data_IF_629902108029
#
_entry.id   IF_629902108029
#
_cell.length_a   1.000
_cell.length_b   1.000
_cell.length_c   1.000
_cell.angle_alpha   90.00
_cell.angle_beta   90.00
_cell.angle_gamma   90.00
#
_symmetry.space_group_name_H-M   'P 1'
#
loop_
_entity.id
_entity.type
_entity.pdbx_description
1 polymer ?
#
# COMPACT_ATOMS: atom_id res chain seq x y z
N UNK A 1 29.97 41.44 13.20
CA UNK A 1 29.47 40.63 12.12
C UNK A 1 28.71 39.23 12.59
N UNK A 2 27.49 39.19 12.94
CA UNK A 2 27.39 37.80 13.99
C UNK A 2 26.05 37.60 12.91
N UNK A 3 25.29 38.44 12.06
CA UNK A 3 23.98 37.59 11.05
C UNK A 3 23.90 36.63 10.15
N UNK A 4 25.53 36.73 9.57
CA UNK A 4 25.51 35.57 8.83
C UNK A 4 25.27 34.27 9.49
N UNK A 5 25.73 34.09 10.28
CA UNK A 5 25.95 32.98 11.30
C UNK A 5 24.18 32.12 11.53
N UNK A 6 23.37 33.09 11.75
CA UNK A 6 22.13 32.75 12.02
C UNK A 6 21.17 32.44 10.72
N UNK A 7 21.76 32.72 9.30
CA UNK A 7 21.06 32.37 8.48
C UNK A 7 21.27 30.91 8.04
N UNK A 8 22.67 31.18 8.05
CA UNK A 8 23.40 29.47 7.51
C UNK A 8 22.87 28.32 9.12
N UNK A 9 22.42 28.58 10.54
CA UNK A 9 21.74 27.89 11.34
C UNK A 9 20.28 27.74 11.26
N UNK A 10 19.59 28.72 10.28
CA UNK A 10 18.41 28.12 10.31
C UNK A 10 18.31 27.90 8.57
N UNK A 11 18.48 27.41 7.36
CA UNK A 11 19.06 26.66 6.49
C UNK A 11 19.56 25.39 7.09
N UNK A 12 20.11 25.16 8.13
CA UNK A 12 20.36 23.98 8.53
C UNK A 12 19.04 22.98 9.52
N UNK A 13 18.72 23.64 10.04
CA UNK A 13 17.08 23.88 10.93
C UNK A 13 16.06 22.95 9.73
N UNK A 14 16.29 23.99 8.54
CA UNK A 14 14.86 23.44 7.65
C UNK A 14 14.81 22.33 6.54
N UNK A 15 16.64 22.15 6.61
CA UNK A 15 16.65 20.89 5.90
C UNK A 15 16.56 19.17 6.61
N UNK A 16 16.37 19.43 7.89
CA UNK A 16 16.19 18.48 8.95
C UNK A 16 14.06 18.43 8.78
N UNK A 17 13.83 18.61 7.47
CA UNK A 17 12.48 17.80 7.60
C UNK A 17 12.21 16.16 8.24
N UNK A 18 11.64 16.71 9.91
CA UNK A 18 11.75 15.10 9.98
C UNK A 18 10.72 14.76 9.53
N UNK A 19 11.41 13.38 8.79
CA UNK A 19 10.35 12.87 7.68
C UNK A 19 9.80 11.50 8.20
N UNK A 20 8.40 11.91 8.67
CA UNK A 20 7.56 11.14 9.86
C UNK A 20 7.44 9.83 9.07
N UNK A 21 7.98 9.03 9.99
CA UNK A 21 7.37 7.79 9.45
C UNK A 21 6.14 7.14 8.86
N UNK A 22 5.10 7.66 8.94
CA UNK A 22 3.90 7.77 8.56
C UNK A 22 3.71 8.46 7.22
N UNK A 23 4.67 9.29 6.52
CA UNK A 23 4.88 9.61 5.26
C UNK A 23 5.62 9.28 4.23
N UNK A 24 4.81 8.36 3.10
CA UNK A 24 5.68 8.44 2.00
C UNK A 24 6.72 9.30 1.24
N UNK A 25 8.24 8.31 0.93
CA UNK A 25 9.06 8.89 -0.09
C UNK A 25 8.48 9.68 -1.10
N UNK A 26 8.22 11.05 -1.27
CA UNK A 26 7.87 11.26 -2.32
C UNK A 26 8.96 11.59 -3.33
N UNK A 27 8.66 11.31 -4.56
CA UNK A 27 9.81 11.61 -5.43
C UNK A 27 9.66 12.93 -6.28
N UNK A 28 10.74 14.16 -6.33
CA UNK A 28 10.56 15.19 -6.60
C UNK A 28 11.49 15.00 -8.30
N UNK A 29 10.11 15.62 -9.10
CA UNK A 29 10.98 15.43 -10.57
C UNK A 29 10.33 16.77 -11.34
N UNK A 30 11.09 17.68 -11.80
CA UNK A 30 10.40 18.65 -13.23
C UNK A 30 9.51 19.58 -12.06
N UNK A 31 10.28 20.05 -10.87
CA UNK A 31 9.03 20.84 -9.88
C UNK A 31 7.83 20.27 -9.88
N UNK A 32 7.73 19.20 -9.61
CA UNK A 32 6.41 18.25 -9.01
C UNK A 32 6.96 17.02 -8.44
N UNK A 33 6.07 16.93 -7.53
CA UNK A 33 5.99 15.88 -6.42
C UNK A 33 5.41 14.61 -6.50
N UNK A 34 5.55 13.23 -7.00
CA UNK A 34 5.14 12.36 -7.21
C UNK A 34 5.01 11.67 -6.51
N UNK A 35 4.07 11.34 -5.50
CA UNK A 35 3.79 10.34 -4.46
C UNK A 35 2.99 9.16 -4.79
N UNK A 36 3.86 8.08 -5.05
CA UNK A 36 3.32 6.67 -5.47
C UNK A 36 1.98 5.77 -4.66
N UNK A 37 1.49 6.23 -4.94
CA UNK A 37 -0.23 5.66 -3.89
C UNK A 37 0.21 5.99 -2.19
N UNK A 38 -1.13 5.86 -2.36
CA UNK A 38 -1.21 5.11 -0.49
C UNK A 38 -0.56 3.54 -0.03
N UNK A 39 0.20 3.94 0.55
CA UNK A 39 1.37 2.22 0.86
C UNK A 39 0.77 1.99 2.34
N UNK A 40 1.29 3.19 3.04
CA UNK A 40 0.28 3.16 4.09
C UNK A 40 -0.85 2.38 4.59
N UNK A 41 -2.04 2.35 3.94
CA UNK A 41 -3.09 2.21 4.18
C UNK A 41 -3.13 0.77 3.53
N UNK A 42 -3.04 -0.47 5.21
CA UNK A 42 -3.56 -1.77 4.52
C UNK A 42 -4.63 -2.51 4.46
N UNK A 43 -5.38 -1.63 5.65
CA UNK A 43 -7.41 -2.33 5.43
C UNK A 43 -8.02 -1.42 5.16
N UNK A 44 -8.81 -1.85 4.31
CA UNK A 44 -9.93 -0.83 3.72
C UNK A 44 -11.21 -1.62 4.06
N UNK A 45 -11.98 -1.18 4.24
CA UNK A 45 -13.45 -1.49 4.82
C UNK A 45 -14.61 -0.67 4.55
N UNK A 46 -15.64 -1.13 2.63
CA UNK A 46 -16.45 -0.60 2.46
C UNK A 46 -17.44 -1.41 2.07
N UNK A 47 -18.26 -2.08 2.79
CA UNK A 47 -18.97 -2.61 3.05
C UNK A 47 -20.19 -2.07 2.98
N UNK A 48 -21.57 -2.65 2.28
CA UNK A 48 -22.80 -1.93 2.31
C UNK A 48 -22.46 -0.59 1.82
N UNK A 49 -21.70 0.19 0.85
CA UNK A 49 -21.59 1.52 0.15
C UNK A 49 -22.30 0.92 -0.87
N UNK A 50 -22.67 1.76 -2.00
CA UNK A 50 -23.17 2.20 -3.06
C UNK A 50 -22.02 1.85 -4.18
N UNK A 51 -21.07 2.11 -4.31
CA UNK A 51 -19.91 1.32 -4.87
C UNK A 51 -20.28 0.32 -6.46
N UNK A 52 -20.41 1.05 -7.71
CA UNK A 52 -20.70 0.61 -8.70
C UNK A 52 -19.62 -0.22 -9.66
N UNK A 53 -19.71 -0.96 -10.62
CA UNK A 53 -18.40 -1.48 -11.33
C UNK A 53 -17.70 -0.57 -11.80
N UNK A 54 -18.05 0.86 -12.21
CA UNK A 54 -17.51 1.88 -12.73
C UNK A 54 -16.25 2.23 -11.42
N UNK A 55 -16.98 2.07 -9.77
CA UNK A 55 -15.64 2.11 -8.82
C UNK A 55 -14.92 1.10 -8.64
N UNK A 56 -15.47 -0.08 -9.07
CA UNK A 56 -14.67 -1.19 -8.53
C UNK A 56 -13.31 -1.48 -9.92
N UNK A 57 -13.35 -0.92 -10.94
CA UNK A 57 -12.39 -0.77 -12.26
C UNK A 57 -11.44 0.47 -10.91
N UNK A 58 -11.55 1.37 -10.44
CA UNK A 58 -10.42 1.84 -10.09
C UNK A 58 -9.67 1.37 -9.04
N UNK A 59 -10.31 0.88 -8.02
CA UNK A 59 -10.11 -0.07 -6.50
C UNK A 59 -8.92 -1.45 -7.65
N UNK A 60 -9.45 -1.81 -8.64
CA UNK A 60 -8.84 -3.14 -9.64
C UNK A 60 -7.18 -2.33 -10.07
N UNK A 61 -7.27 -1.44 -10.95
CA UNK A 61 -6.22 -0.40 -10.81
C UNK A 61 -5.12 -0.25 -10.19
N UNK A 62 -5.82 0.10 -8.84
CA UNK A 62 -4.89 0.40 -7.57
C UNK A 62 -4.18 -0.86 -6.87
N UNK A 63 -5.22 -1.72 -7.13
CA UNK A 63 -4.41 -3.04 -6.94
C UNK A 63 -3.25 -3.62 -7.42
N UNK A 64 -3.56 -3.71 -8.76
CA UNK A 64 -2.57 -4.16 -9.57
C UNK A 64 -1.31 -3.48 -9.84
N UNK A 65 -1.39 -1.82 -9.91
CA UNK A 65 -0.35 -1.36 -9.44
C UNK A 65 0.15 -1.86 -8.43
N UNK A 66 0.05 -1.88 -6.79
CA UNK A 66 0.50 -1.96 -6.19
C UNK A 66 1.02 -3.67 -6.25
N UNK A 67 0.76 -4.47 -6.45
CA UNK A 67 0.97 -6.02 -7.17
C UNK A 67 2.32 -5.67 -8.16
N UNK A 68 1.95 -4.58 -9.03
CA UNK A 68 3.75 -4.50 -9.97
C UNK A 68 4.94 -4.02 -8.87
N UNK A 69 4.06 -3.09 -8.03
CA UNK A 69 5.61 -2.32 -7.63
C UNK A 69 6.16 -2.96 -6.03
N UNK A 70 5.24 -4.52 -5.88
CA UNK A 70 5.59 -5.25 -4.67
C UNK A 70 7.11 -6.18 -5.42
N UNK A 71 6.94 -6.64 -6.45
CA UNK A 71 7.43 -7.71 -6.94
C UNK A 71 8.91 -6.32 -7.14
N UNK A 72 9.28 -5.38 -7.62
CA UNK A 72 10.51 -4.45 -7.78
C UNK A 72 11.59 -3.94 -6.50
N UNK A 73 11.11 -4.45 -5.01
CA UNK A 73 11.53 -4.91 -4.01
C UNK A 73 12.14 -5.50 -3.58
N UNK A 74 13.86 -5.43 -3.06
CA UNK A 74 14.19 -6.50 -2.74
C UNK A 74 14.50 -7.57 -1.42
N UNK A 75 14.40 -8.84 -1.50
CA UNK A 75 14.08 -9.45 -0.52
C UNK A 75 14.35 -8.98 1.04
N UNK A 76 12.91 -9.26 1.69
CA UNK A 76 13.28 -8.43 3.10
C UNK A 76 12.44 -7.84 3.67
N UNK A 77 11.65 -6.57 2.84
CA UNK A 77 10.33 -5.98 3.25
C UNK A 77 8.80 -6.85 2.73
N UNK A 78 8.07 -6.55 3.95
CA UNK A 78 6.79 -7.64 3.53
C UNK A 78 5.63 -6.60 2.59
N UNK A 79 4.91 -7.19 2.47
CA UNK A 79 3.74 -6.49 1.57
C UNK A 79 3.35 -5.54 1.45
N UNK A 80 3.55 -3.85 1.12
CA UNK A 80 3.47 -3.09 1.20
C UNK A 80 2.16 -2.27 0.50
N UNK A 81 1.01 -1.72 0.99
CA UNK A 81 -0.11 -0.98 0.91
C UNK A 81 -0.62 -2.00 0.96
N UNK A 82 -2.22 -2.11 0.34
CA UNK A 82 -3.21 -2.93 0.56
C UNK A 82 -3.04 -4.04 0.70
N UNK A 83 -3.41 -4.62 2.08
CA UNK A 83 -3.49 -6.42 2.77
C UNK A 83 -4.90 -6.88 2.56
N UNK A 84 -5.68 -5.88 2.65
CA UNK A 84 -7.36 -6.26 2.86
C UNK A 84 -8.52 -5.37 2.60
N UNK A 85 -9.35 -5.87 1.71
CA UNK A 85 -9.95 -4.74 1.11
C UNK A 85 -11.42 -5.73 1.49
N UNK A 86 -12.54 -4.71 2.12
CA UNK A 86 -14.18 -5.56 1.95
C UNK A 86 -14.86 -4.75 1.47
N UNK A 87 -15.30 -5.43 0.03
CA UNK A 87 -16.46 -4.31 -0.73
C UNK A 87 -17.68 -5.32 -0.73
N UNK A 88 -18.34 -6.45 -0.10
CA UNK A 88 -19.26 -7.08 -0.28
C UNK A 88 -20.62 -5.98 0.08
N UNK A 89 -21.77 -6.73 -0.36
CA UNK A 89 -23.21 -6.36 -0.56
C UNK A 89 -22.88 -4.30 -0.95
N UNK A 90 -22.60 -4.13 -1.77
CA UNK A 90 -22.18 -3.12 -2.53
C UNK A 90 -23.18 -3.06 -4.07
N UNK A 91 -23.41 -2.53 -4.51
CA UNK A 91 -24.04 -2.12 -5.92
C UNK A 91 -23.27 -2.96 -7.25
N UNK A 92 -22.60 -4.05 -7.37
CA UNK A 92 -21.92 -4.74 -8.17
C UNK A 92 -22.30 -6.53 -7.96
N UNK A 93 -22.65 -7.42 -8.96
CA UNK A 93 -22.48 -8.60 -8.77
C UNK A 93 -20.86 -9.48 -8.49
N UNK A 94 -21.10 -10.05 -7.21
CA UNK A 94 -20.15 -10.73 -6.40
C UNK A 94 -19.33 -11.63 -7.58
N UNK A 95 -19.82 -12.05 -9.21
CA UNK A 95 -19.19 -12.97 -10.10
C UNK A 95 -18.69 -12.06 -10.81
N UNK A 96 -18.82 -10.20 -10.78
CA UNK A 96 -17.99 -9.43 -11.61
C UNK A 96 -16.17 -9.65 -12.03
N UNK A 97 -16.04 -9.82 -12.71
CA UNK A 97 -14.40 -9.92 -12.96
C UNK A 97 -13.53 -8.94 -12.61
N UNK A 98 -13.93 -8.11 -12.37
CA UNK A 98 -12.88 -6.71 -11.90
C UNK A 98 -12.82 -7.31 -9.76
N UNK A 99 -13.97 -8.01 -9.32
CA UNK A 99 -14.06 -7.95 -8.06
C UNK A 99 -13.43 -9.51 -7.93
N UNK A 100 -13.27 -10.51 -8.72
CA UNK A 100 -12.89 -11.71 -8.44
C UNK A 100 -11.36 -11.32 -8.28
N UNK A 101 -10.56 -10.79 -9.51
CA UNK A 101 -9.28 -10.42 -9.63
C UNK A 101 -8.76 -9.49 -8.51
N UNK A 102 -9.75 -8.39 -7.95
CA UNK A 102 -9.08 -7.96 -6.66
C UNK A 102 -8.93 -9.18 -5.74
N UNK A 103 -9.77 -9.94 -5.76
CA UNK A 103 -9.83 -10.86 -4.24
C UNK A 103 -8.30 -11.60 -4.70
N UNK A 104 -8.07 -12.42 -5.55
CA UNK A 104 -7.01 -13.02 -6.10
C UNK A 104 -5.38 -12.50 -5.71
N UNK A 105 -5.39 -10.93 -6.59
CA UNK A 105 -4.60 -10.47 -6.31
C UNK A 105 -4.23 -9.77 -4.09
N UNK A 106 -5.20 -9.58 -3.41
CA UNK A 106 -5.21 -9.20 -2.12
C UNK A 106 -5.09 -10.78 -1.38
N UNK A 107 -5.51 -11.87 -1.94
CA UNK A 107 -5.38 -13.17 -0.80
C UNK A 107 -3.78 -13.83 -1.05
N UNK A 108 -2.58 -13.17 -1.35
CA UNK A 108 -1.28 -14.29 -1.01
C UNK A 108 -0.78 -12.59 -0.21
N UNK A 109 -1.35 -11.41 0.02
CA UNK A 109 -1.55 -10.30 0.96
C UNK A 109 -1.59 -10.58 2.26
N UNK A 110 -2.58 -11.26 2.63
CA UNK A 110 -3.44 -11.28 3.87
C UNK A 110 -2.89 -12.29 4.89
N UNK A 111 -1.62 -11.14 6.00
CA UNK A 111 -1.44 -11.85 7.11
C UNK A 111 -1.72 -12.68 7.48
N UNK A 112 -3.43 -13.27 7.80
CA UNK A 112 -3.90 -13.99 8.29
C UNK A 112 -4.03 -15.65 7.18
N UNK A 113 -3.71 -15.29 6.18
CA UNK A 113 -3.58 -16.90 5.33
C UNK A 113 -1.95 -17.41 5.26
N UNK A 114 -1.15 -17.03 6.22
CA UNK A 114 0.40 -17.20 6.48
C UNK A 114 0.78 -18.35 8.00
N UNK A 115 -0.70 -17.99 8.68
CA UNK A 115 -0.61 -18.95 9.90
C UNK A 115 -1.18 -19.88 10.06
N UNK A 116 -0.97 -20.59 8.49
CA UNK A 116 -1.39 -22.24 8.87
C UNK A 116 0.27 -22.75 9.76
N UNK A 117 0.41 -23.41 10.78
CA UNK A 117 0.72 -24.26 11.16
C UNK A 117 1.94 -25.27 10.46
N UNK A 118 3.17 -24.90 10.20
CA UNK A 118 3.94 -26.18 9.70
C UNK A 118 3.92 -27.26 10.67
N UNK A 119 3.03 -27.93 10.48
CA UNK A 119 2.81 -29.30 10.59
C UNK A 119 4.15 -29.93 10.14
N UNK A 120 4.90 -30.01 11.42
CA UNK A 120 6.41 -30.75 10.94
C UNK A 120 5.84 -32.17 10.70
N UNK A 121 5.83 -32.76 9.22
CA UNK A 121 5.46 -33.90 8.66
C UNK A 121 7.38 -34.62 8.96
N UNK A 122 7.67 -35.14 10.43
CA UNK A 122 8.84 -35.59 10.30
C UNK A 122 8.52 -37.04 10.29
N UNK A 123 8.63 -37.83 9.06
CA UNK A 123 8.51 -39.06 8.80
C UNK A 123 10.02 -40.02 9.42
N UNK A 124 9.98 -41.00 9.93
CA UNK A 124 11.24 -42.16 9.94
C UNK A 124 11.90 -41.80 10.85
N UNK A 125 12.10 -42.58 12.31
CA UNK A 125 13.23 -43.72 12.27
C UNK A 125 12.71 -44.60 13.27
#
# INVERSE_FOLDING_TARGET
MPAATSLLQQLVAEATEMVNPLLEPAEHRDGRVFMPGNKALLHLNLLRNRITEVGLESFLATVQYQAQFSKSKSAGKGPVGLLWLSLAKNCFSMQCPAYTTIQELLLPRDPTTKAKPREDEGTCA
#
